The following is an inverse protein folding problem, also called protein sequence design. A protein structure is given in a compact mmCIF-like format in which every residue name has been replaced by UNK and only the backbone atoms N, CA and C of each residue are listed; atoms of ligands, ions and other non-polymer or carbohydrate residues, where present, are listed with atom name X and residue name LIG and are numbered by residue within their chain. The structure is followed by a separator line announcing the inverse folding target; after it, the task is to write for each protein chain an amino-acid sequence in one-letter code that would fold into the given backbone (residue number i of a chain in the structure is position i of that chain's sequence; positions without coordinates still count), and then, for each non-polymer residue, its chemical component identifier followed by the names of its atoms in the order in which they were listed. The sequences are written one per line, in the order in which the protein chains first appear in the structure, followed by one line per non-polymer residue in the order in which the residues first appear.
data_IF_321001928385
#
_entry.id   IF_321001928385
#
_cell.length_a   1.000
_cell.length_b   1.000
_cell.length_c   1.000
_cell.angle_alpha   90.00
_cell.angle_beta   90.00
_cell.angle_gamma   90.00
#
_symmetry.space_group_name_H-M   'P 1'
#
loop_
_entity.id
_entity.type
_entity.pdbx_description
1 polymer ?
#
# COMPACT_ATOMS: atom_id res chain seq x y z
N UNK A 1 21.81 -7.47 0.79
CA UNK A 1 22.86 -6.59 0.95
C UNK A 1 22.83 -5.21 1.83
N UNK A 2 22.72 -4.15 0.89
CA UNK A 2 22.18 -2.71 1.81
C UNK A 2 21.39 -2.92 3.20
N UNK A 3 20.49 -3.09 2.97
CA UNK A 3 19.66 -3.30 4.56
C UNK A 3 19.67 -4.34 5.52
N UNK A 4 20.92 -4.98 5.16
CA UNK A 4 21.14 -6.17 6.41
C UNK A 4 22.69 -5.55 7.00
N UNK A 5 23.02 -4.83 6.44
CA UNK A 5 24.36 -3.38 7.51
C UNK A 5 23.64 -2.56 8.06
N UNK A 6 22.11 -2.61 7.41
CA UNK A 6 21.63 -1.01 9.08
C UNK A 6 21.49 -1.65 10.26
N UNK A 7 21.73 -0.63 11.86
CA UNK A 7 21.45 -1.46 12.89
C UNK A 7 19.73 -1.36 12.82
N UNK A 8 19.81 -2.04 13.85
CA UNK A 8 18.11 -2.03 14.73
C UNK A 8 17.55 -1.41 15.35
N UNK A 9 16.71 -0.15 15.17
CA UNK A 9 15.80 -1.30 14.45
C UNK A 9 15.42 -0.32 13.20
N UNK A 10 15.26 -1.39 12.04
CA UNK A 10 15.33 -0.86 10.75
C UNK A 10 13.98 -0.28 9.75
N UNK A 11 13.98 0.85 10.13
CA UNK A 11 12.47 1.62 9.52
C UNK A 11 12.54 1.19 7.99
N UNK A 12 11.67 0.32 7.53
CA UNK A 12 11.52 0.21 6.12
C UNK A 12 9.83 0.85 5.40
N UNK A 13 9.68 0.86 4.67
CA UNK A 13 8.42 1.66 4.14
C UNK A 13 8.13 1.01 2.64
N UNK A 14 6.82 0.43 2.50
CA UNK A 14 6.80 0.10 1.08
C UNK A 14 5.05 -0.19 1.05
N UNK A 15 4.80 -0.02 -0.12
CA UNK A 15 3.20 0.41 -1.07
C UNK A 15 2.57 -1.16 -1.41
N UNK A 16 3.55 -2.45 -0.37
CA UNK A 16 2.74 -3.82 -0.76
C UNK A 16 2.04 -3.96 0.01
N UNK A 17 0.90 -5.24 0.04
CA UNK A 17 -0.25 -5.84 0.38
C UNK A 17 1.04 -6.22 1.60
N UNK A 18 0.07 -6.85 2.68
CA UNK A 18 0.80 -7.36 3.85
C UNK A 18 1.12 -9.17 3.69
N UNK A 19 0.31 -9.30 2.34
CA UNK A 19 0.97 -10.41 2.05
C UNK A 19 1.95 -11.56 1.37
N UNK A 20 2.26 -9.79 0.92
CA UNK A 20 3.26 -9.80 -0.29
C UNK A 20 4.70 -9.33 0.50
N UNK A 21 5.02 -9.39 1.76
CA UNK A 21 6.43 -8.84 2.51
C UNK A 21 6.66 -10.18 3.04
N UNK A 22 8.26 -10.23 3.50
CA UNK A 22 8.96 -10.82 4.40
C UNK A 22 8.09 -10.62 6.05
N UNK A 23 7.73 -11.99 6.56
CA UNK A 23 7.24 -11.96 7.77
C UNK A 23 8.45 -12.50 9.27
N UNK A 24 8.38 -11.67 9.89
CA UNK A 24 9.46 -12.02 11.30
C UNK A 24 8.86 -11.84 12.30
N UNK A 25 8.61 -12.62 13.29
CA UNK A 25 7.92 -12.20 14.92
C UNK A 25 8.53 -11.26 15.63
N UNK A 26 9.54 -11.26 15.28
CA UNK A 26 10.59 -9.29 15.76
C UNK A 26 10.03 -8.37 15.18
N UNK A 27 9.49 -7.85 14.40
CA UNK A 27 8.99 -6.94 13.26
C UNK A 27 7.74 -6.65 13.96
N UNK A 28 7.81 -5.19 14.10
CA UNK A 28 6.30 -4.37 14.00
C UNK A 28 5.94 -4.20 12.71
N UNK A 29 4.65 -4.21 12.32
CA UNK A 29 3.66 -3.98 11.25
C UNK A 29 2.93 -3.31 11.32
N UNK A 30 3.15 -1.90 11.23
CA UNK A 30 2.57 -0.67 10.83
C UNK A 30 1.43 -0.77 9.10
N UNK A 31 0.26 -0.09 9.05
CA UNK A 31 -0.28 0.23 8.25
C UNK A 31 -0.88 1.77 8.20
N UNK A 32 -0.86 2.32 7.14
CA UNK A 32 -1.27 3.76 7.12
C UNK A 32 -2.16 3.40 6.01
N UNK A 33 -4.12 3.43 6.40
CA UNK A 33 -4.79 3.80 5.31
C UNK A 33 -5.67 4.98 5.57
N UNK A 34 -5.79 4.96 4.47
CA UNK A 34 -6.66 6.64 4.20
C UNK A 34 -8.15 6.67 3.71
N UNK A 35 -8.86 7.39 3.94
CA UNK A 35 -10.50 7.09 2.92
C UNK A 35 -10.10 7.03 1.53
N UNK A 36 -10.95 6.19 0.89
CA UNK A 36 -10.79 5.56 -0.29
C UNK A 36 -10.96 6.51 -1.48
N UNK A 37 -11.79 7.64 -1.16
CA UNK A 37 -11.80 8.64 -2.19
C UNK A 37 -11.08 9.53 -2.20
N UNK A 38 -10.16 10.24 -1.21
CA UNK A 38 -9.19 10.81 -0.89
C UNK A 38 -7.70 9.73 -1.50
N UNK A 39 -7.67 8.57 -1.16
CA UNK A 39 -6.67 8.03 -1.73
C UNK A 39 -6.68 7.97 -3.02
N UNK A 40 -8.19 7.52 -3.99
CA UNK A 40 -8.11 7.79 -5.08
C UNK A 40 -8.09 8.73 -6.09
N UNK A 41 -8.20 10.23 -5.81
CA UNK A 41 -7.81 11.52 -5.99
C UNK A 41 -6.49 11.48 -6.30
N UNK A 42 -5.31 11.54 -5.00
CA UNK A 42 -4.17 11.98 -4.82
C UNK A 42 -3.25 10.49 -5.66
N UNK A 43 -3.74 9.46 -6.18
CA UNK A 43 -3.54 8.22 -6.74
C UNK A 43 -3.63 8.36 -8.00
N UNK A 44 -4.92 8.83 -8.60
CA UNK A 44 -4.90 9.94 -9.56
C UNK A 44 -3.81 11.05 -10.38
N UNK A 45 -3.76 12.08 -9.51
CA UNK A 45 -2.65 13.14 -9.79
C UNK A 45 -1.14 13.06 -9.48
N UNK A 46 -0.93 11.58 -9.04
CA UNK A 46 0.52 11.08 -8.84
C UNK A 46 0.50 10.06 -10.09
N UNK A 47 -0.06 9.32 -10.64
CA UNK A 47 0.05 8.91 -11.81
C UNK A 47 0.21 10.01 -13.31
N UNK A 48 -0.43 10.94 -13.05
CA UNK A 48 -0.68 11.55 -14.39
C UNK A 48 0.60 12.88 -14.27
N UNK A 49 1.57 12.85 -13.17
CA UNK A 49 2.55 13.08 -12.90
C UNK A 49 3.63 12.13 -12.92
N UNK A 50 3.62 11.14 -12.84
CA UNK A 50 4.63 10.59 -12.80
C UNK A 50 5.18 9.36 -14.13
N UNK A 51 3.52 9.15 -14.98
CA UNK A 51 3.94 8.07 -15.67
C UNK A 51 3.28 8.53 -17.11
N UNK A 52 3.85 10.06 -17.11
CA UNK A 52 2.98 10.76 -18.32
C UNK A 52 2.00 10.06 -19.05
N UNK A 53 1.26 9.41 -18.33
CA UNK A 53 -0.21 8.99 -18.49
C UNK A 53 -1.30 9.99 -18.93
N UNK A 54 -2.10 9.83 -19.41
CA UNK A 54 -2.99 10.31 -20.40
C UNK A 54 -4.36 10.23 -19.72
N UNK A 55 -4.96 9.63 -18.81
CA UNK A 55 -6.20 9.12 -18.85
C UNK A 55 -7.39 10.33 -17.94
N UNK A 56 -8.44 9.80 -18.65
CA UNK A 56 -9.58 10.77 -17.85
C UNK A 56 -9.88 10.49 -16.47
N UNK A 57 -10.07 11.45 -14.92
CA UNK A 57 -10.76 10.71 -13.30
C UNK A 57 -11.60 9.61 -13.60
N UNK A 58 -12.90 9.94 -15.15
CA UNK A 58 -13.61 8.64 -14.60
C UNK A 58 -12.95 7.32 -15.51
N UNK A 59 -11.80 7.15 -16.19
CA UNK A 59 -11.76 5.95 -16.45
C UNK A 59 -10.76 5.20 -15.41
N UNK A 60 -9.94 6.08 -14.66
CA UNK A 60 -9.08 5.93 -14.00
C UNK A 60 -9.56 4.99 -12.34
N UNK A 61 -11.01 6.10 -12.49
CA UNK A 61 -11.91 5.64 -11.10
C UNK A 61 -12.48 3.90 -11.47
N UNK A 62 -12.78 4.37 -12.99
CA UNK A 62 -12.73 2.95 -12.81
C UNK A 62 -12.45 1.65 -12.55
N UNK A 63 -10.82 1.86 -13.14
CA UNK A 63 -10.05 1.06 -12.97
C UNK A 63 -9.12 0.93 -10.96
N UNK A 64 -9.82 1.84 -10.62
CA UNK A 64 -9.63 1.84 -9.14
C UNK A 64 -10.03 1.01 -8.82
N UNK A 65 -11.28 1.07 -8.81
CA UNK A 65 -12.53 0.16 -8.45
C UNK A 65 -12.64 -0.81 -8.75
N UNK A 66 -12.01 -1.50 -10.21
CA UNK A 66 -11.29 -3.00 -10.08
C UNK A 66 -10.38 -3.22 -9.93
N UNK A 67 -9.24 -2.69 -9.33
CA UNK A 67 -8.11 -2.97 -8.96
C UNK A 67 -7.13 -3.15 -9.97
N UNK A 68 -7.28 -2.35 -11.11
CA UNK A 68 -6.18 -2.60 -12.20
C UNK A 68 -5.70 -1.80 -12.20
N UNK A 69 -5.00 -1.15 -11.09
CA UNK A 69 -4.29 0.20 -10.41
C UNK A 69 -3.15 -0.66 -10.03
N UNK A 70 -1.77 0.16 -9.64
CA UNK A 70 -0.66 -0.37 -9.12
C UNK A 70 -1.51 -0.86 -7.94
N UNK A 71 -0.53 -1.71 -7.33
CA UNK A 71 -0.61 -2.58 -5.81
C UNK A 71 -2.46 -3.08 -5.73
N UNK A 72 -2.90 -3.08 -6.96
CA UNK A 72 -4.46 -4.27 -7.41
C UNK A 72 -5.70 -3.47 -6.58
N UNK A 73 -6.10 -4.20 -5.85
CA UNK A 73 -7.78 -3.86 -5.22
C UNK A 73 -7.52 -2.98 -3.80
N UNK A 74 -7.99 -2.34 -3.54
CA UNK A 74 -7.83 -1.11 -2.83
C UNK A 74 -8.32 -1.52 -1.59
N UNK A 75 -9.59 -2.43 -1.23
CA UNK A 75 -10.17 -3.21 -0.40
C UNK A 75 -9.27 -4.01 0.43
N UNK A 76 -8.78 -4.95 -0.62
CA UNK A 76 -7.99 -6.24 -0.33
C UNK A 76 -6.45 -5.95 0.25
N UNK A 77 -6.34 -4.74 -0.44
CA UNK A 77 -4.70 -4.33 0.18
C UNK A 77 -5.03 -3.82 1.89
N UNK A 78 -5.78 -3.10 2.21
CA UNK A 78 -6.25 -2.83 3.14
C UNK A 78 -6.54 -3.71 4.31
N UNK A 79 -7.60 -4.77 3.55
CA UNK A 79 -7.73 -5.85 4.54
C UNK A 79 -6.74 -6.72 4.95
N UNK A 80 -5.90 -7.16 3.83
CA UNK A 80 -4.55 -8.28 4.42
C UNK A 80 -3.69 -7.92 5.74
N UNK A 81 -3.91 -6.44 5.82
CA UNK A 81 -3.45 -6.45 7.56
C UNK A 81 -4.63 -5.96 8.39
N UNK A 82 -5.80 -5.43 8.01
CA UNK A 82 -7.17 -4.81 8.99
C UNK A 82 -7.34 -6.22 10.18
N UNK A 83 -7.35 -7.06 8.98
CA UNK A 83 -7.62 -8.69 9.66
C UNK A 83 -6.82 -8.98 10.73
N UNK A 84 -6.18 -8.84 10.68
CA UNK A 84 -4.38 -9.42 11.61
C UNK A 84 -4.70 -8.20 12.29
N UNK A 85 -5.20 -6.94 13.01
CA UNK A 85 -4.97 -5.73 13.57
C UNK A 85 -4.98 -6.42 15.01
N UNK A 86 -5.19 -7.26 14.91
CA UNK A 86 -5.33 -8.04 16.91
C UNK A 86 -3.89 -8.75 16.96
N UNK A 87 -3.40 -9.38 16.08
CA UNK A 87 -1.84 -9.95 15.91
C UNK A 87 -0.77 -9.14 16.93
N UNK A 88 -0.15 -9.68 17.90
CA UNK A 88 0.83 -9.27 18.96
C UNK A 88 1.67 -7.94 17.81
N UNK A 89 1.81 -8.30 17.37
CA UNK A 89 3.14 -7.25 16.23
C UNK A 89 2.51 -6.22 15.30
N UNK A 90 0.59 -6.53 15.44
CA UNK A 90 0.07 -5.07 14.63
C UNK A 90 -0.21 -4.43 15.55
N UNK A 91 0.04 -2.76 15.76
CA UNK A 91 0.15 -2.06 16.47
C UNK A 91 -1.43 -1.59 16.20
#
# INVERSE_FOLDING_TARGET
AAIEALPDPRPIHYHLPYDMIPKNPNTKYLYIFRNPKDTLVTFYLFTMHTDELHVTFDDYFESFIRGLVAYGDYFDHVLSLYERRHDPNVP
#
